data_IF_029388295910
#
_entry.id   IF_029388295910
#
_cell.length_a   1.000
_cell.length_b   1.000
_cell.length_c   1.000
_cell.angle_alpha   90.00
_cell.angle_beta   90.00
_cell.angle_gamma   90.00
#
_symmetry.space_group_name_H-M   'P 1'
#
loop_
_entity.id
_entity.type
_entity.pdbx_description
1 polymer ?
#
# COMPACT_ATOMS: atom_id res chain seq x y z
N UNK A 1 43.68 -36.24 -15.83
CA UNK A 1 43.64 -34.93 -15.62
C UNK A 1 42.51 -34.40 -15.32
N UNK A 2 41.08 -34.75 -15.91
CA UNK A 2 39.87 -34.56 -15.71
C UNK A 2 39.10 -34.42 -14.40
N UNK A 3 39.43 -35.13 -13.51
CA UNK A 3 39.33 -35.12 -11.99
C UNK A 3 39.28 -33.96 -10.89
N UNK A 4 41.15 -33.21 -11.00
CA UNK A 4 41.28 -32.15 -10.81
C UNK A 4 40.63 -30.93 -11.11
N UNK A 5 40.54 -30.81 -12.46
CA UNK A 5 39.52 -29.50 -13.12
C UNK A 5 38.34 -29.27 -12.54
N UNK A 6 37.17 -30.39 -12.34
CA UNK A 6 36.17 -30.50 -11.32
C UNK A 6 36.01 -30.37 -10.02
N UNK A 7 36.93 -30.82 -9.50
CA UNK A 7 36.97 -30.42 -8.02
C UNK A 7 37.34 -28.85 -7.72
N UNK A 8 38.54 -28.49 -8.36
CA UNK A 8 38.62 -27.21 -8.21
C UNK A 8 37.37 -26.24 -9.07
N UNK A 9 36.56 -26.42 -9.70
CA UNK A 9 35.11 -25.95 -10.57
C UNK A 9 34.02 -25.75 -9.49
N UNK A 10 34.07 -27.08 -8.49
CA UNK A 10 32.95 -27.12 -7.54
C UNK A 10 33.41 -25.78 -6.18
N UNK A 11 34.93 -26.39 -5.78
CA UNK A 11 35.00 -25.21 -5.24
C UNK A 11 34.98 -23.71 -5.25
N UNK A 12 35.27 -23.13 -6.74
CA UNK A 12 34.70 -21.66 -6.98
C UNK A 12 33.08 -21.61 -7.02
N UNK A 13 32.34 -22.06 -7.46
CA UNK A 13 31.09 -21.83 -7.02
C UNK A 13 30.28 -22.46 -5.82
N UNK A 14 30.94 -22.85 -4.89
CA UNK A 14 30.94 -22.98 -3.34
C UNK A 14 30.97 -21.73 -2.43
N UNK A 15 32.50 -21.07 -3.25
CA UNK A 15 32.85 -19.73 -2.80
C UNK A 15 31.92 -18.80 -3.08
N UNK A 16 31.69 -18.53 -4.58
CA UNK A 16 30.80 -17.98 -4.91
C UNK A 16 29.39 -17.60 -4.35
N UNK A 17 28.55 -18.54 -4.02
CA UNK A 17 27.76 -18.96 -3.31
C UNK A 17 27.63 -18.40 -1.93
N UNK A 18 29.13 -18.47 -1.34
CA UNK A 18 29.22 -18.22 -0.16
C UNK A 18 29.11 -16.97 0.63
N UNK A 19 29.83 -16.17 -0.80
CA UNK A 19 30.18 -14.65 -0.57
C UNK A 19 28.94 -14.35 -1.08
N UNK A 20 28.22 -14.90 -1.83
CA UNK A 20 26.35 -13.79 -2.40
C UNK A 20 25.63 -13.92 -1.25
N UNK A 21 25.58 -14.88 -0.40
CA UNK A 21 24.95 -15.27 0.84
C UNK A 21 25.46 -14.54 2.06
N UNK A 22 26.80 -14.60 1.90
CA UNK A 22 27.15 -13.52 2.91
C UNK A 22 26.70 -11.86 2.63
N UNK A 23 27.29 -11.11 1.50
CA UNK A 23 26.74 -9.94 0.82
C UNK A 23 25.63 -9.85 0.97
N UNK A 24 24.25 -10.75 0.43
CA UNK A 24 23.39 -10.30 0.53
C UNK A 24 22.50 -10.93 1.64
N UNK A 25 22.87 -11.99 2.74
CA UNK A 25 22.49 -12.19 3.80
C UNK A 25 22.20 -11.04 4.80
N UNK A 26 24.05 -10.58 4.80
CA UNK A 26 24.00 -8.83 5.14
C UNK A 26 23.21 -7.77 5.39
N UNK A 27 22.61 -8.08 4.27
CA UNK A 27 22.12 -6.89 3.68
C UNK A 27 20.09 -7.07 3.93
N UNK A 28 19.67 -8.48 4.08
CA UNK A 28 18.22 -8.46 4.31
C UNK A 28 18.67 -8.94 5.87
N UNK A 29 19.60 -9.19 6.61
CA UNK A 29 19.69 -9.49 8.18
C UNK A 29 19.52 -7.87 8.64
N UNK A 30 19.81 -7.18 8.53
CA UNK A 30 20.12 -5.79 8.39
C UNK A 30 18.78 -4.71 8.48
N UNK A 31 18.05 -5.30 7.61
CA UNK A 31 17.00 -4.17 6.93
C UNK A 31 15.49 -5.44 7.61
N UNK A 32 16.07 -6.52 8.12
CA UNK A 32 15.18 -7.12 8.88
C UNK A 32 14.77 -7.08 10.53
N UNK A 33 16.30 -5.82 11.09
CA UNK A 33 16.57 -5.43 12.45
C UNK A 33 16.01 -4.28 12.94
N UNK A 34 15.75 -3.57 11.79
CA UNK A 34 15.24 -1.82 11.65
C UNK A 34 13.68 -2.11 11.90
N UNK A 35 12.82 -2.71 12.12
CA UNK A 35 11.33 -2.38 12.49
C UNK A 35 10.65 -3.35 12.83
N UNK A 36 11.13 -3.61 14.39
CA UNK A 36 10.11 -3.50 15.44
C UNK A 36 9.15 -2.33 15.67
N UNK A 37 8.73 -1.21 15.06
CA UNK A 37 7.71 -0.34 15.75
C UNK A 37 6.62 -1.20 16.30
N UNK A 38 6.68 -0.85 17.54
CA UNK A 38 5.70 -0.76 18.60
C UNK A 38 4.62 -0.11 18.18
N UNK A 39 3.71 -0.40 17.81
CA UNK A 39 2.44 0.28 17.28
C UNK A 39 1.79 0.63 18.49
N UNK A 40 1.20 1.93 18.31
CA UNK A 40 0.79 2.54 19.65
C UNK A 40 -1.05 1.50 19.64
N UNK A 41 -1.46 1.35 20.87
CA UNK A 41 -2.75 0.65 20.90
C UNK A 41 -3.98 1.45 22.18
N UNK A 42 -4.53 2.15 20.87
CA UNK A 42 -5.22 2.99 21.74
C UNK A 42 -6.76 2.41 22.52
N UNK A 43 -7.10 2.81 23.64
CA UNK A 43 -8.53 2.66 24.21
C UNK A 43 -9.51 3.68 24.21
N UNK A 44 -10.73 3.65 24.13
CA UNK A 44 -11.35 4.53 24.29
C UNK A 44 -11.14 5.90 24.97
N UNK A 45 -10.46 5.54 26.43
CA UNK A 45 -10.43 6.78 27.29
C UNK A 45 -8.88 6.95 26.82
N UNK A 46 -7.79 6.52 26.32
CA UNK A 46 -6.65 7.03 26.23
C UNK A 46 -6.68 7.90 24.86
N UNK A 47 -7.70 7.91 23.87
CA UNK A 47 -7.48 9.05 22.71
C UNK A 47 -7.47 10.43 23.25
N UNK A 48 -6.47 11.35 22.93
CA UNK A 48 -6.93 12.66 23.02
C UNK A 48 -8.14 13.20 22.26
N UNK A 49 -9.19 13.76 23.08
CA UNK A 49 -10.00 14.31 22.82
C UNK A 49 -9.80 16.09 22.05
N UNK A 50 -9.50 16.61 21.07
CA UNK A 50 -9.34 17.38 20.10
C UNK A 50 -9.99 19.46 20.65
N UNK A 51 -10.62 18.93 21.17
CA UNK A 51 -11.53 19.88 21.96
C UNK A 51 -10.93 20.39 22.92
N UNK A 52 -10.09 19.34 23.61
CA UNK A 52 -9.61 19.70 25.25
C UNK A 52 -8.68 20.87 24.89
N UNK A 53 -8.41 20.70 23.53
CA UNK A 53 -6.46 21.65 23.53
C UNK A 53 -7.31 22.76 22.86
N UNK A 54 -8.04 23.11 21.78
CA UNK A 54 -8.72 24.50 21.41
C UNK A 54 -10.02 24.19 20.98
N UNK A 55 -11.12 24.90 21.45
CA UNK A 55 -12.46 25.10 20.87
C UNK A 55 -12.26 25.18 19.00
N UNK A 56 -11.13 25.40 18.34
CA UNK A 56 -11.19 25.09 17.12
C UNK A 56 -10.76 23.77 16.19
N UNK A 57 -10.15 22.81 17.26
CA UNK A 57 -9.41 21.79 17.07
C UNK A 57 -10.79 20.24 16.66
N UNK A 58 -10.56 20.08 16.00
CA UNK A 58 -11.87 19.10 15.28
C UNK A 58 -11.16 17.75 14.67
N UNK A 59 -9.85 17.47 14.87
CA UNK A 59 -8.85 16.48 14.48
C UNK A 59 -8.00 15.76 15.37
N UNK A 60 -8.29 14.58 15.90
CA UNK A 60 -7.29 14.00 16.88
C UNK A 60 -6.25 12.93 16.24
N UNK A 61 -4.87 13.52 16.26
CA UNK A 61 -4.30 12.45 15.11
C UNK A 61 -2.83 12.78 16.29
N UNK A 62 -3.02 11.59 17.29
CA UNK A 62 -1.56 11.93 18.23
C UNK A 62 -0.75 11.30 17.67
N UNK A 63 -0.38 10.18 16.71
CA UNK A 63 1.09 9.88 16.13
C UNK A 63 1.64 10.41 14.50
N UNK A 64 0.41 11.19 14.62
CA UNK A 64 0.89 12.76 13.52
C UNK A 64 1.10 11.51 12.00
N UNK A 65 -0.51 10.75 11.86
CA UNK A 65 -0.31 9.99 10.61
C UNK A 65 -0.92 10.68 9.46
N UNK A 66 -1.24 11.85 9.77
CA UNK A 66 -1.99 12.69 8.78
C UNK A 66 -0.97 13.87 8.95
N UNK A 67 -0.39 14.59 7.89
CA UNK A 67 0.36 16.18 7.80
C UNK A 67 -0.55 16.70 8.45
N UNK A 68 0.31 17.77 8.84
CA UNK A 68 -0.47 19.33 10.07
C UNK A 68 -1.03 20.16 8.65
N UNK A 69 -0.69 20.08 7.38
CA UNK A 69 -1.14 20.88 6.36
C UNK A 69 -2.69 20.59 6.04
N UNK A 70 -3.03 19.23 6.20
CA UNK A 70 -3.97 18.63 5.99
C UNK A 70 -4.94 18.44 7.10
N UNK A 71 -4.78 18.51 8.05
CA UNK A 71 -4.86 18.21 9.36
C UNK A 71 -5.66 19.85 9.42
N UNK A 72 -5.01 21.15 9.11
CA UNK A 72 -5.34 22.39 9.29
C UNK A 72 -6.40 22.22 8.05
N UNK A 73 -6.43 21.76 7.08
CA UNK A 73 -7.15 22.45 5.88
C UNK A 73 -8.65 21.48 6.81
N UNK A 74 -8.29 20.38 7.27
CA UNK A 74 -10.06 19.49 8.33
C UNK A 74 -10.89 20.44 9.16
N UNK A 75 -9.57 21.12 9.47
CA UNK A 75 -10.22 21.68 10.84
C UNK A 75 -10.83 23.01 10.27
N UNK A 76 -10.07 23.78 9.53
CA UNK A 76 -11.11 25.04 8.21
C UNK A 76 -12.41 24.43 8.40
N UNK A 77 -12.42 23.80 7.70
CA UNK A 77 -13.65 23.08 6.68
C UNK A 77 -14.64 23.07 8.14
N UNK A 78 -14.22 21.71 8.86
CA UNK A 78 -15.35 21.60 10.20
C UNK A 78 -15.63 22.90 11.18
N UNK A 79 -14.93 23.60 11.40
CA UNK A 79 -14.90 24.61 11.78
C UNK A 79 -15.98 25.93 11.56
N UNK A 80 -16.13 25.75 9.71
CA UNK A 80 -16.81 26.70 9.22
C UNK A 80 -18.33 25.88 9.10
N UNK A 81 -18.22 24.40 9.46
CA UNK A 81 -19.50 24.05 9.31
C UNK A 81 -20.23 24.01 10.49
N UNK A 82 -19.65 23.93 11.65
CA UNK A 82 -19.94 24.16 13.09
C UNK A 82 -20.57 25.84 12.95
N UNK A 83 -19.73 26.74 12.97
CA UNK A 83 -20.15 28.05 12.82
C UNK A 83 -21.91 28.21 11.99
N UNK A 84 -21.57 27.43 10.59
CA UNK A 84 -22.90 27.90 9.81
C UNK A 84 -23.88 26.94 10.09
N UNK A 85 -23.91 25.87 10.29
CA UNK A 85 -24.82 24.71 10.91
C UNK A 85 -24.97 24.16 12.07
N UNK A 86 -24.23 24.92 13.01
CA UNK A 86 -24.11 23.67 14.69
C UNK A 86 -24.02 22.53 14.44
N UNK A 87 -23.14 21.36 13.73
CA UNK A 87 -22.98 20.14 13.10
C UNK A 87 -21.65 20.22 13.72
N UNK A 88 -21.22 19.31 14.91
CA UNK A 88 -20.65 19.05 15.41
C UNK A 88 -19.86 17.74 14.17
N UNK A 89 -18.44 17.73 14.19
CA UNK A 89 -17.92 16.52 13.19
C UNK A 89 -16.25 16.54 13.73
N UNK A 90 -15.85 15.74 13.37
CA UNK A 90 -14.82 14.91 14.57
C UNK A 90 -14.01 13.95 13.60
N UNK A 91 -12.67 14.07 13.67
CA UNK A 91 -11.94 13.32 12.67
C UNK A 91 -10.94 12.39 13.41
N UNK A 92 -11.13 11.13 13.51
CA UNK A 92 -9.70 10.65 14.27
C UNK A 92 -9.29 9.37 13.47
N UNK A 93 -7.64 9.81 13.82
CA UNK A 93 -6.83 9.13 12.97
C UNK A 93 -5.73 8.34 13.80
N UNK A 94 -5.83 6.96 14.13
CA UNK A 94 -4.92 6.12 14.82
C UNK A 94 -4.55 5.05 14.39
N UNK A 95 -3.10 4.43 14.74
CA UNK A 95 -2.26 3.83 14.33
C UNK A 95 -2.97 2.02 14.50
N UNK A 96 -3.27 1.46 15.48
CA UNK A 96 -4.04 0.49 16.03
C UNK A 96 -5.26 1.02 16.89
N UNK A 97 -5.83 0.33 17.16
CA UNK A 97 -6.71 -0.02 18.53
C UNK A 97 -7.25 -1.54 18.69
N UNK A 98 -6.06 -2.28 18.16
CA UNK A 98 -5.84 -3.53 19.01
C UNK A 98 -6.63 -4.97 18.39
N UNK A 99 -7.68 -5.24 18.61
CA UNK A 99 -8.51 -6.30 18.12
C UNK A 99 -9.99 -6.28 18.34
N UNK A 100 -10.23 -4.51 18.53
CA UNK A 100 -11.38 -4.13 18.83
C UNK A 100 -11.91 -3.46 17.37
N UNK A 101 -13.13 -3.82 17.59
CA UNK A 101 -14.25 -3.67 16.14
C UNK A 101 -13.81 -1.90 15.67
N UNK A 102 -13.53 -1.64 14.53
CA UNK A 102 -13.32 -0.07 14.40
C UNK A 102 -14.70 0.28 14.73
N UNK A 103 -16.60 -0.16 14.14
CA UNK A 103 -17.39 0.02 13.92
C UNK A 103 -18.11 0.75 15.53
N UNK A 104 -17.55 -0.52 16.83
CA UNK A 104 -18.13 -0.11 17.88
C UNK A 104 -17.10 0.42 18.94
N UNK A 105 -16.05 0.78 18.47
CA UNK A 105 -15.20 1.61 19.23
C UNK A 105 -14.98 3.59 18.79
N UNK A 106 -15.73 3.17 17.13
CA UNK A 106 -16.37 4.59 16.96
C UNK A 106 -17.42 5.19 17.82
N UNK A 107 -18.38 4.18 17.83
CA UNK A 107 -19.75 4.46 18.58
C UNK A 107 -19.32 5.06 20.27
N UNK A 108 -18.17 4.29 20.71
CA UNK A 108 -18.05 4.20 22.26
C UNK A 108 -17.29 5.85 22.27
N UNK A 109 -16.44 5.74 21.26
CA UNK A 109 -15.73 7.18 21.30
C UNK A 109 -16.47 8.51 21.12
N UNK A 110 -17.77 8.56 19.94
CA UNK A 110 -18.56 9.37 20.11
C UNK A 110 -19.72 9.46 21.79
N UNK A 111 -20.02 8.88 22.11
CA UNK A 111 -20.85 8.07 23.23
C UNK A 111 -19.88 9.16 24.50
N UNK A 112 -18.41 8.36 24.79
CA UNK A 112 -17.45 8.99 25.29
C UNK A 112 -17.26 10.63 25.73
N UNK A 113 -16.81 11.02 23.95
CA UNK A 113 -16.38 12.33 24.16
C UNK A 113 -18.03 13.54 24.09
N UNK A 114 -19.30 12.90 23.97
CA UNK A 114 -20.25 13.28 23.96
C UNK A 114 -20.92 14.17 22.12
N UNK A 115 -20.18 13.71 21.39
CA UNK A 115 -20.10 14.73 20.21
C UNK A 115 -21.84 15.07 19.60
N UNK A 116 -22.18 15.89 19.22
CA UNK A 116 -23.24 16.61 19.21
C UNK A 116 -23.88 17.55 20.07
N UNK A 117 -24.76 18.18 19.91
CA UNK A 117 -25.36 18.91 20.90
C UNK A 117 -26.54 17.99 21.55
N UNK A 118 -26.86 17.92 22.60
CA UNK A 118 -27.76 16.92 23.42
C UNK A 118 -28.96 17.14 23.23
N UNK A 119 -29.64 18.43 22.14
CA UNK A 119 -30.97 18.58 22.01
C UNK A 119 -31.17 18.10 20.35
N UNK A 120 -29.93 18.23 19.46
CA UNK A 120 -30.00 17.84 18.34
C UNK A 120 -29.63 16.43 17.78
N UNK A 121 -28.85 16.08 18.64
CA UNK A 121 -28.07 14.75 18.27
C UNK A 121 -27.27 15.11 16.43
N UNK A 122 -27.05 16.29 16.27
CA UNK A 122 -26.56 16.64 15.23
C UNK A 122 -24.60 15.84 15.08
N UNK A 123 -23.98 14.94 15.76
CA UNK A 123 -22.89 14.93 16.00
C UNK A 123 -22.20 13.46 14.52
N UNK A 124 -21.01 14.00 14.34
CA UNK A 124 -20.27 12.91 13.59
C UNK A 124 -18.94 12.80 14.02
N UNK A 125 -18.43 11.40 14.00
CA UNK A 125 -17.46 11.02 13.86
C UNK A 125 -16.89 10.22 12.85
N UNK A 126 -15.61 10.52 12.61
CA UNK A 126 -15.29 9.82 11.29
C UNK A 126 -13.72 9.10 11.89
N UNK A 127 -13.50 8.09 12.48
CA UNK A 127 -12.41 7.67 12.78
C UNK A 127 -11.57 6.46 11.77
N UNK A 128 -10.50 6.94 11.44
CA UNK A 128 -9.67 6.03 10.60
C UNK A 128 -9.02 4.95 11.76
N UNK A 129 -8.68 4.07 11.25
CA UNK A 129 -7.68 2.86 11.98
C UNK A 129 -6.69 2.48 10.69
N UNK A 130 -4.91 2.61 11.28
CA UNK A 130 -4.50 2.59 10.06
C UNK A 130 -4.21 0.93 9.65
N UNK A 131 -3.60 0.36 10.95
CA UNK A 131 -3.64 -1.02 10.97
C UNK A 131 -4.52 -2.36 10.19
N UNK A 132 -5.87 -1.98 10.88
CA UNK A 132 -7.18 -2.39 10.49
C UNK A 132 -7.24 -1.98 8.78
N UNK A 133 -6.97 -0.81 8.23
CA UNK A 133 -7.18 -0.08 6.98
C UNK A 133 -8.38 0.13 6.55
N UNK A 134 -9.15 0.54 8.47
CA UNK A 134 -10.43 0.72 7.94
C UNK A 134 -10.97 2.44 8.34
N UNK A 135 -11.91 3.00 7.70
CA UNK A 135 -12.67 4.37 8.11
C UNK A 135 -13.98 3.69 8.42
N UNK A 136 -14.49 4.23 9.26
CA UNK A 136 -15.91 4.57 10.24
C UNK A 136 -16.31 5.49 10.39
N UNK A 137 -17.79 5.67 10.23
CA UNK A 137 -18.75 6.64 10.43
C UNK A 137 -19.56 5.99 11.55
N UNK A 138 -19.54 7.35 12.47
CA UNK A 138 -20.54 7.25 13.67
C UNK A 138 -21.67 8.21 14.04
N UNK A 139 -22.94 8.38 13.41
CA UNK A 139 -23.27 9.22 13.32
C UNK A 139 -24.25 9.20 14.29
N UNK A 140 -24.53 11.00 15.14
CA UNK A 140 -26.08 10.83 15.76
C UNK A 140 -27.23 10.69 15.03
N UNK A 141 -28.60 10.84 15.74
CA UNK A 141 -29.45 10.27 14.99
C UNK A 141 -30.13 11.91 14.51
N UNK A 142 -29.87 12.80 14.50
CA UNK A 142 -29.75 14.17 13.94
C UNK A 142 -29.63 14.42 12.73
N UNK A 143 -28.45 13.42 12.30
CA UNK A 143 -28.16 13.65 11.01
C UNK A 143 -28.50 12.67 10.27
N UNK A 144 -29.07 11.43 11.03
CA UNK A 144 -29.68 10.06 9.96
C UNK A 144 -30.81 10.42 8.81
N UNK A 145 -31.33 11.54 8.40
CA UNK A 145 -31.92 12.22 7.58
C UNK A 145 -31.37 12.29 6.55
N UNK A 146 -30.26 12.82 6.84
CA UNK A 146 -29.32 13.92 5.80
C UNK A 146 -27.70 12.75 5.12
N UNK A 147 -27.34 12.02 6.32
CA UNK A 147 -26.24 11.70 6.14
C UNK A 147 -26.30 10.03 6.59
N UNK A 148 -27.33 9.55 6.11
CA UNK A 148 -28.16 7.81 6.57
C UNK A 148 -26.71 7.10 6.02
N UNK A 149 -26.83 5.65 6.49
CA UNK A 149 -25.37 5.10 6.24
C UNK A 149 -25.13 4.74 5.23
N UNK A 150 -26.23 4.21 4.41
CA UNK A 150 -26.03 4.09 2.96
C UNK A 150 -24.85 5.49 2.23
N UNK A 151 -25.31 6.20 2.90
CA UNK A 151 -24.44 7.59 1.91
C UNK A 151 -22.90 7.81 2.66
N UNK A 152 -23.40 7.63 4.06
CA UNK A 152 -21.80 7.38 4.77
C UNK A 152 -20.52 6.04 3.83
N UNK A 153 -21.51 5.10 3.48
CA UNK A 153 -20.92 4.06 3.04
C UNK A 153 -20.39 4.29 1.52
N UNK A 154 -21.30 5.29 1.03
CA UNK A 154 -20.77 5.16 -0.41
C UNK A 154 -19.65 6.15 -0.43
N UNK A 155 -19.84 7.82 0.14
CA UNK A 155 -18.97 8.56 0.61
C UNK A 155 -17.42 8.16 1.20
N UNK A 156 -17.27 6.58 1.78
CA UNK A 156 -16.20 6.23 2.33
C UNK A 156 -15.75 5.13 0.90
N UNK A 157 -16.16 4.88 0.10
CA UNK A 157 -16.22 4.16 -1.03
C UNK A 157 -15.13 4.57 -2.04
N UNK A 158 -15.91 5.95 -2.64
CA UNK A 158 -15.92 6.68 -3.92
C UNK A 158 -14.67 7.81 -3.69
N UNK A 159 -14.64 8.57 -1.87
CA UNK A 159 -13.38 9.63 -2.19
C UNK A 159 -12.64 9.32 -0.79
N UNK A 160 -12.75 8.04 0.09
CA UNK A 160 -11.25 7.68 0.93
C UNK A 160 -10.83 6.47 0.75
N UNK A 161 -10.82 5.52 -0.05
CA UNK A 161 -10.81 4.08 0.35
C UNK A 161 -10.18 4.30 -1.20
N UNK A 162 -10.50 4.85 -2.62
CA UNK A 162 -9.24 4.60 -3.27
C UNK A 162 -8.22 5.43 -3.32
N UNK A 163 -7.62 6.44 -2.28
CA UNK A 163 -6.59 6.63 -2.26
C UNK A 163 -5.49 6.33 -0.48
N UNK A 164 -6.41 5.43 0.25
CA UNK A 164 -6.01 4.32 1.40
C UNK A 164 -5.40 3.98 0.79
N UNK A 165 -5.84 2.95 -0.63
CA UNK A 165 -5.56 2.08 -1.52
C UNK A 165 -3.94 2.17 -2.22
N UNK A 166 -3.82 3.88 -2.14
CA UNK A 166 -2.48 4.25 -2.77
C UNK A 166 -1.88 4.37 -1.88
N UNK A 167 -2.31 4.19 -0.41
CA UNK A 167 -1.28 4.60 1.14
C UNK A 167 -1.07 6.25 1.40
N UNK A 168 -2.12 6.46 0.28
CA UNK A 168 -2.42 8.29 0.62
C UNK A 168 -3.84 8.48 1.94
N UNK A 169 -3.21 8.43 2.62
CA UNK A 169 -3.97 8.30 3.83
C UNK A 169 -5.17 9.87 4.53
N UNK A 170 -4.18 11.33 3.97
CA UNK A 170 -4.21 12.33 4.05
C UNK A 170 -5.30 12.73 2.99
N UNK A 171 -4.91 12.63 1.66
CA UNK A 171 -6.24 13.20 0.80
C UNK A 171 -7.32 12.27 0.88
N UNK A 172 -7.33 10.66 1.32
CA UNK A 172 -8.47 10.15 1.29
C UNK A 172 -9.20 10.68 2.87
N UNK A 173 -8.85 11.08 4.05
CA UNK A 173 -9.28 11.85 4.83
C UNK A 173 -9.96 13.31 4.51
N UNK A 174 -9.41 14.10 3.98
CA UNK A 174 -9.87 15.29 3.09
C UNK A 174 -10.68 15.40 2.57
N UNK A 175 -10.49 14.94 1.08
CA UNK A 175 -11.85 14.29 0.04
C UNK A 175 -12.95 13.31 0.91
N UNK A 176 -12.60 13.04 1.97
CA UNK A 176 -14.21 12.29 2.93
C UNK A 176 -14.18 13.53 3.38
N UNK A 177 -14.21 14.14 3.99
CA UNK A 177 -14.53 15.52 5.01
C UNK A 177 -15.10 16.42 4.01
N UNK A 178 -14.71 16.59 2.95
CA UNK A 178 -15.14 17.58 2.12
C UNK A 178 -16.35 17.19 1.52
N UNK A 179 -16.56 15.88 1.09
CA UNK A 179 -17.95 15.17 0.88
C UNK A 179 -19.33 14.98 1.93
N UNK A 180 -18.67 14.66 2.84
CA UNK A 180 -19.43 14.81 3.82
C UNK A 180 -19.72 16.17 4.41
N UNK A 181 -19.03 17.36 4.38
CA UNK A 181 -19.54 18.86 4.50
C UNK A 181 -20.36 19.03 3.27
N UNK A 182 -19.84 18.86 2.24
CA UNK A 182 -20.71 19.25 0.79
C UNK A 182 -22.33 18.89 1.29
N UNK A 183 -22.25 17.48 1.72
CA UNK A 183 -23.89 17.00 1.51
C UNK A 183 -24.36 17.67 2.90
N UNK A 184 -23.79 18.28 3.97
CA UNK A 184 -24.44 18.50 5.19
C UNK A 184 -24.75 20.13 4.40
N UNK A 185 -24.47 20.64 3.82
CA UNK A 185 -24.66 21.77 3.55
C UNK A 185 -26.00 22.00 2.55
N UNK A 186 -26.31 20.35 2.08
CA UNK A 186 -27.62 20.52 0.76
C UNK A 186 -27.44 19.61 -0.16
N UNK A 187 -26.03 19.81 -0.67
CA UNK A 187 -25.84 19.84 -1.61
C UNK A 187 -26.11 18.19 -1.83
N UNK A 188 -26.45 17.94 -3.64
CA UNK A 188 -26.54 16.37 -3.23
C UNK A 188 -25.42 15.69 -4.08
N UNK A 189 -25.12 14.39 -3.25
CA UNK A 189 -23.89 14.04 -3.29
C UNK A 189 -23.83 12.91 -4.83
N UNK A 190 -23.08 13.53 -5.52
CA UNK A 190 -22.42 13.13 -6.63
C UNK A 190 -20.93 12.78 -6.83
N UNK A 191 -20.69 11.29 -6.95
CA UNK A 191 -19.50 11.34 -6.39
C UNK A 191 -18.47 11.36 -7.29
N UNK A 192 -17.27 12.12 -6.95
CA UNK A 192 -16.17 12.40 -7.57
C UNK A 192 -15.93 11.48 -8.70
N UNK A 193 -15.92 11.52 -10.35
CA UNK A 193 -15.63 10.14 -11.24
C UNK A 193 -14.18 10.48 -11.02
N UNK A 194 -13.77 9.68 -9.92
CA UNK A 194 -12.14 9.64 -10.42
C UNK A 194 -12.11 8.19 -11.47
N UNK A 195 -11.43 8.78 -12.64
CA UNK A 195 -10.89 8.53 -13.65
C UNK A 195 -10.29 6.71 -13.38
N UNK A 196 -11.65 6.20 -13.45
CA UNK A 196 -11.35 4.65 -12.62
C UNK A 196 -10.79 3.47 -13.78
N UNK A 197 -9.63 2.65 -13.50
CA UNK A 197 -9.34 1.90 -13.59
C UNK A 197 -7.68 2.12 -14.62
N UNK A 198 -7.85 2.70 -15.40
CA UNK A 198 -6.63 2.77 -16.13
C UNK A 198 -5.49 3.54 -16.09
N UNK A 199 -5.86 4.20 -14.64
CA UNK A 199 -4.68 4.90 -13.80
C UNK A 199 -3.81 3.27 -12.63
N UNK A 200 -4.94 2.84 -12.71
CA UNK A 200 -4.19 1.43 -11.73
C UNK A 200 -2.95 0.25 -12.52
N UNK A 201 -3.61 0.05 -13.52
CA UNK A 201 -3.12 -0.58 -14.21
C UNK A 201 -1.05 0.07 -14.69
N UNK A 202 -1.31 1.59 -14.99
CA UNK A 202 -0.51 2.18 -15.52
C UNK A 202 0.70 2.46 -14.03
N UNK A 203 -0.38 2.87 -12.61
CA UNK A 203 0.41 2.65 -11.27
C UNK A 203 1.08 1.61 -10.63
N UNK A 204 0.50 0.08 -10.83
CA UNK A 204 1.15 -0.94 -10.96
C UNK A 204 2.36 -1.59 -12.23
N UNK A 205 2.17 -0.70 -13.46
CA UNK A 205 3.13 -1.38 -14.10
C UNK A 205 4.46 0.10 -13.99
N UNK A 206 4.03 0.97 -13.35
CA UNK A 206 5.26 2.50 -13.01
C UNK A 206 6.14 1.32 -11.95
N UNK A 207 5.18 0.77 -10.85
CA UNK A 207 6.07 0.33 -9.95
C UNK A 207 6.77 -0.94 -9.64
N UNK A 208 6.27 -1.84 -10.88
CA UNK A 208 6.93 -3.16 -11.39
C UNK A 208 8.41 -2.88 -12.30
N UNK A 209 8.13 -1.88 -13.16
CA UNK A 209 9.47 -0.96 -13.98
C UNK A 209 9.87 -0.35 -13.09
N UNK A 210 10.19 0.04 -12.04
CA UNK A 210 10.96 0.65 -11.01
C UNK A 210 10.99 0.07 -10.27
N UNK A 211 10.68 -1.32 -9.87
CA UNK A 211 11.21 -2.32 -8.95
C UNK A 211 12.55 -3.19 -9.59
N UNK A 212 12.31 -3.42 -10.97
CA UNK A 212 12.74 -3.77 -11.82
C UNK A 212 14.36 -2.93 -12.41
N UNK A 213 13.83 -1.57 -12.59
CA UNK A 213 15.07 -0.87 -13.00
C UNK A 213 16.14 -0.64 -11.61
N UNK A 214 15.27 -0.80 -10.56
CA UNK A 214 16.27 -0.15 -9.60
C UNK A 214 16.87 -1.95 -9.17
N UNK A 215 16.37 -2.85 -9.77
CA UNK A 215 17.56 -4.32 -9.34
C UNK A 215 18.83 -3.92 -9.70
N UNK A 216 19.70 -4.38 -9.25
CA UNK A 216 21.29 -3.50 -9.11
C UNK A 216 22.04 -4.35 -10.56
N UNK A 217 22.57 -4.14 -11.16
CA UNK A 217 22.71 -4.90 -12.73
C UNK A 217 23.43 -6.09 -11.67
N UNK A 218 23.94 -5.98 -10.71
CA UNK A 218 25.07 -7.44 -10.21
C UNK A 218 24.16 -8.61 -10.24
N UNK A 219 22.84 -8.07 -9.75
CA UNK A 219 21.87 -9.49 -10.01
C UNK A 219 21.45 -10.08 -10.95
N UNK A 220 21.22 -9.40 -12.51
CA UNK A 220 21.55 -9.55 -13.82
C UNK A 220 22.49 -10.47 -14.07
N UNK A 221 23.29 -9.92 -14.11
CA UNK A 221 24.85 -10.63 -14.30
C UNK A 221 25.06 -12.09 -13.79
N UNK A 222 24.82 -11.90 -12.24
CA UNK A 222 24.92 -12.88 -11.87
C UNK A 222 23.64 -14.28 -12.23
N UNK A 223 22.64 -14.29 -13.00
CA UNK A 223 21.59 -14.51 -13.65
C UNK A 223 21.93 -15.32 -14.39
N UNK A 224 22.47 -14.54 -15.41
CA UNK A 224 23.04 -14.74 -16.89
C UNK A 224 24.14 -15.82 -16.50
N UNK A 225 25.53 -15.42 -15.73
CA UNK A 225 26.21 -16.37 -14.87
C UNK A 225 26.06 -17.61 -14.83
N UNK A 226 25.02 -17.79 -13.58
CA UNK A 226 24.19 -19.26 -13.76
C UNK A 226 24.02 -19.91 -14.65
N UNK A 227 22.87 -18.96 -15.82
CA UNK A 227 22.44 -19.52 -17.05
C UNK A 227 23.41 -20.40 -17.34
N UNK A 228 24.69 -19.25 -17.77
CA UNK A 228 26.32 -20.06 -19.19
C UNK A 228 26.96 -20.97 -18.01
N UNK A 229 26.76 -21.08 -16.95
CA UNK A 229 27.61 -21.92 -16.37
C UNK A 229 26.55 -23.43 -15.95
N UNK A 230 25.11 -23.04 -15.84
CA UNK A 230 24.63 -24.42 -15.86
C UNK A 230 24.61 -25.02 -17.47
N UNK A 231 24.55 -23.95 -18.26
CA UNK A 231 24.42 -24.52 -19.98
C UNK A 231 25.81 -25.65 -20.25
N UNK A 232 26.53 -24.77 -19.84
CA UNK A 232 28.11 -24.93 -19.82
C UNK A 232 28.46 -26.41 -19.22
N UNK A 233 27.71 -26.92 -18.14
CA UNK A 233 27.24 -28.21 -17.54
C UNK A 233 26.94 -29.32 -18.32
N UNK A 234 25.36 -28.62 -18.69
CA UNK A 234 24.44 -29.67 -19.11
C UNK A 234 25.17 -30.29 -20.68
N UNK A 235 26.27 -29.04 -21.52
CA UNK A 235 26.77 -29.60 -22.73
C UNK A 235 27.86 -30.60 -22.59
N UNK A 236 28.67 -30.14 -21.57
CA UNK A 236 29.70 -30.82 -21.12
C UNK A 236 29.64 -32.50 -20.79
N UNK A 237 28.17 -32.65 -20.52
CA UNK A 237 27.32 -34.18 -19.87
C UNK A 237 27.30 -34.41 -20.95
N UNK A 238 26.52 -33.82 -22.30
CA UNK A 238 25.88 -34.64 -23.46
C UNK A 238 26.45 -34.31 -24.31
N UNK A 239 27.81 -35.38 -24.14
CA UNK A 239 28.82 -35.47 -25.75
C UNK A 239 27.60 -36.30 -26.38
N UNK A 240 27.03 -35.61 -27.52
CA UNK A 240 26.59 -36.13 -28.74
C UNK A 240 27.25 -36.83 -29.86
N UNK A 241 27.51 -37.66 -30.07
CA UNK A 241 28.29 -38.55 -31.27
C UNK A 241 27.67 -38.25 -32.07
N UNK A 242 26.70 -37.26 -32.30
CA UNK A 242 26.57 -36.66 -33.98
C UNK A 242 26.39 -35.01 -33.50
N UNK A 243 27.18 -34.57 -34.74
CA UNK A 243 27.73 -33.30 -34.91
C UNK A 243 26.15 -32.74 -35.63
N UNK A 244 25.29 -32.45 -35.25
CA UNK A 244 24.53 -31.70 -36.20
C UNK A 244 23.63 -30.50 -35.09
N UNK A 245 23.83 -29.52 -36.07
CA UNK A 245 22.64 -28.08 -35.19
C UNK A 245 21.69 -28.26 -34.91
N UNK A 246 20.87 -29.23 -35.59
CA UNK A 246 19.26 -29.72 -34.61
C UNK A 246 19.33 -30.32 -33.39
N UNK A 247 20.93 -31.17 -33.10
CA UNK A 247 20.61 -31.03 -31.77
C UNK A 247 21.06 -30.29 -30.62
N UNK A 248 21.47 -29.20 -30.65
CA UNK A 248 21.83 -28.25 -29.95
C UNK A 248 20.36 -27.32 -30.25
N UNK A 249 19.20 -27.36 -30.98
CA UNK A 249 18.22 -26.48 -30.86
C UNK A 249 17.10 -27.32 -29.84
N UNK A 250 17.27 -28.53 -29.92
CA UNK A 250 16.44 -29.60 -29.36
C UNK A 250 16.88 -29.33 -27.85
N UNK A 251 18.32 -29.73 -27.30
CA UNK A 251 18.57 -29.02 -26.11
C UNK A 251 18.21 -27.78 -25.70
N UNK A 252 18.30 -26.65 -26.48
CA UNK A 252 17.80 -25.54 -26.01
C UNK A 252 16.22 -25.42 -25.65
N UNK A 253 15.17 -26.11 -26.27
CA UNK A 253 13.89 -26.06 -26.47
C UNK A 253 13.57 -27.22 -24.76
N UNK A 254 14.28 -28.11 -24.82
CA UNK A 254 13.24 -29.06 -24.13
C UNK A 254 14.36 -29.48 -22.55
N UNK A 255 14.91 -28.21 -22.11
CA UNK A 255 16.32 -28.20 -21.35
C UNK A 255 16.07 -27.20 -20.17
N UNK A 256 15.15 -26.28 -20.63
CA UNK A 256 15.14 -24.81 -19.70
C UNK A 256 14.06 -23.91 -19.82
N UNK A 257 12.96 -23.81 -19.36
CA UNK A 257 11.56 -23.14 -19.90
C UNK A 257 12.15 -21.67 -19.40
N UNK A 258 13.15 -21.70 -18.50
CA UNK A 258 13.83 -20.60 -17.97
C UNK A 258 14.55 -19.90 -18.91
N UNK A 259 15.40 -20.99 -19.91
CA UNK A 259 16.57 -20.36 -20.55
C UNK A 259 15.71 -19.63 -22.23
N UNK A 260 14.35 -19.60 -22.28
CA UNK A 260 13.49 -18.77 -23.38
C UNK A 260 13.21 -17.56 -22.43
N UNK A 261 12.87 -17.65 -21.39
CA UNK A 261 12.41 -15.95 -20.68
C UNK A 261 13.77 -15.45 -20.98
N UNK A 262 14.52 -15.85 -20.67
CA UNK A 262 15.99 -14.71 -20.43
C UNK A 262 16.62 -14.60 -22.08
N UNK A 263 16.55 -15.49 -22.89
CA UNK A 263 16.97 -14.50 -24.46
C UNK A 263 15.55 -13.75 -24.80
N UNK A 264 14.32 -13.99 -24.54
CA UNK A 264 12.98 -13.06 -25.13
C UNK A 264 13.14 -11.97 -24.23
N UNK A 265 13.89 -12.09 -22.76
CA UNK A 265 13.65 -10.54 -21.62
C UNK A 265 14.01 -9.27 -22.48
N UNK A 266 14.87 -8.94 -23.54
CA UNK A 266 14.96 -7.85 -24.13
C UNK A 266 13.73 -7.44 -24.99
N UNK A 267 13.26 -8.29 -25.56
CA UNK A 267 12.10 -7.79 -26.36
C UNK A 267 10.51 -7.73 -25.89
N UNK A 268 10.58 -8.17 -24.99
CA UNK A 268 9.49 -8.47 -24.20
C UNK A 268 8.43 -6.87 -24.05
N UNK A 269 9.37 -6.04 -23.37
CA UNK A 269 8.87 -4.27 -23.55
C UNK A 269 8.68 -3.91 -24.48
N UNK A 270 9.23 -4.11 -25.36
CA UNK A 270 8.93 -3.70 -26.73
C UNK A 270 7.82 -3.77 -27.41
N UNK A 271 7.19 -5.64 -27.29
CA UNK A 271 6.13 -6.39 -27.56
C UNK A 271 5.05 -5.69 -26.78
N UNK A 272 5.01 -5.66 -25.38
CA UNK A 272 4.35 -5.34 -24.90
C UNK A 272 3.53 -2.87 -25.17
N UNK A 273 4.39 -2.39 -24.99
CA UNK A 273 4.73 -1.06 -25.62
C UNK A 273 3.75 -1.07 -27.62
N UNK A 274 4.05 -2.11 -28.16
CA UNK A 274 3.38 -2.03 -29.43
C UNK A 274 2.10 -2.71 -29.40
N UNK A 275 1.68 -3.32 -28.16
CA UNK A 275 0.18 -3.86 -27.70
C UNK A 275 -0.58 -2.67 -27.63
N UNK A 276 -0.26 -1.77 -26.90
CA UNK A 276 -0.53 -0.51 -25.94
C UNK A 276 -0.94 0.92 -27.24
N UNK A 277 -0.56 0.46 -28.31
CA UNK A 277 -0.91 1.60 -29.30
C UNK A 277 -1.88 1.06 -29.99
#
# INVERSE_FOLDING_TARGET
MKDKTQKSFRGIVRILLLVFCYTFGSHAFALALEHEQTVDIYKVTDVPNPRNESSSNWVSNPNQILDESYVWEINNMLSQLEDSLSIEVTVVALPSIGEDIPAEFAHKLFEHWGIGKKADDNGLLILLVLDQRKVTFATGYGLEGVLPDALCFRIQQNEMVPWFRKNDFDRGMTEGVRAVTLVLYGSDYEPVSQGTSDNYWKSASNTLWNFLANQPLMLWIFLILVNVLTYRMKVNKARPKDSSALAAIKVLTHYSPLGCLVLFFPVWPALIAASLW
#
